data_IF_660279292252
#
_entry.id   IF_660279292252
#
_cell.length_a   1.000
_cell.length_b   1.000
_cell.length_c   1.000
_cell.angle_alpha   90.00
_cell.angle_beta   90.00
_cell.angle_gamma   90.00
#
_symmetry.space_group_name_H-M   'P 1'
#
loop_
_entity.id
_entity.type
_entity.pdbx_description
1 polymer ?
#
# COMPACT_ATOMS: atom_id res chain seq x y z
N UNK A 1 -19.37 -5.34 3.20
CA UNK A 1 -20.39 -6.41 2.53
C UNK A 1 -19.50 -6.29 1.27
N UNK A 2 -18.99 -6.04 0.15
CA UNK A 2 -18.71 -6.31 -0.84
C UNK A 2 -17.30 -6.85 -0.39
N UNK A 3 -16.28 -6.89 0.27
CA UNK A 3 -15.35 -7.59 0.38
C UNK A 3 -15.42 -8.84 1.27
N UNK A 4 -16.80 -9.24 2.38
CA UNK A 4 -16.81 -10.32 2.63
C UNK A 4 -17.37 -11.26 1.43
N UNK A 5 -18.48 -10.99 0.56
CA UNK A 5 -18.70 -11.65 -0.48
C UNK A 5 -17.60 -12.48 -1.40
N UNK A 6 -16.88 -10.98 -1.85
CA UNK A 6 -16.44 -11.61 -2.94
C UNK A 6 -14.50 -12.65 -1.90
N UNK A 7 -14.84 -12.14 -0.57
CA UNK A 7 -13.28 -13.08 0.13
C UNK A 7 -13.95 -14.72 0.28
N UNK A 8 -15.79 -14.46 0.19
CA UNK A 8 -15.48 -15.99 0.15
C UNK A 8 -15.36 -17.36 -0.39
N UNK A 9 -15.16 -16.89 -2.29
CA UNK A 9 -14.80 -17.45 -2.72
C UNK A 9 -13.12 -17.52 -2.83
N UNK A 10 -12.92 -16.39 -3.29
CA UNK A 10 -11.72 -15.80 -3.03
C UNK A 10 -10.71 -16.68 -2.48
N UNK A 11 -10.77 -16.52 -0.91
CA UNK A 11 -9.77 -17.00 -0.12
C UNK A 11 -9.81 -18.48 0.06
N UNK A 12 -10.89 -19.39 -1.12
CA UNK A 12 -10.71 -20.78 -1.11
C UNK A 12 -9.51 -21.24 -1.65
N UNK A 13 -8.59 -19.96 -2.33
CA UNK A 13 -7.96 -20.38 -3.56
C UNK A 13 -6.44 -20.53 -2.97
N UNK A 14 -5.46 -21.30 -3.62
CA UNK A 14 -4.13 -20.87 -3.38
C UNK A 14 -3.07 -20.33 -3.61
N UNK A 15 -2.71 -19.23 -2.86
CA UNK A 15 -1.82 -18.21 -2.99
C UNK A 15 -1.72 -17.59 -3.59
N UNK A 16 -0.87 -18.12 -5.17
CA UNK A 16 -0.79 -17.74 -6.42
C UNK A 16 -2.21 -17.48 -7.48
N UNK A 17 -3.29 -17.86 -6.89
CA UNK A 17 -4.62 -17.77 -8.01
C UNK A 17 -5.53 -16.95 -6.88
N UNK A 18 -4.96 -16.78 -5.59
CA UNK A 18 -5.60 -15.74 -5.27
C UNK A 18 -5.41 -14.37 -5.75
N UNK A 19 -4.00 -14.43 -6.07
CA UNK A 19 -3.89 -12.87 -6.75
C UNK A 19 -4.23 -12.95 -8.02
N UNK A 20 -4.34 -13.45 -8.88
CA UNK A 20 -5.18 -13.43 -9.77
C UNK A 20 -6.31 -13.14 -9.79
N UNK A 21 -7.14 -13.86 -9.36
CA UNK A 21 -8.74 -13.82 -8.94
C UNK A 21 -8.76 -12.63 -8.48
N UNK A 22 -8.26 -12.36 -7.32
CA UNK A 22 -8.61 -10.48 -6.56
C UNK A 22 -8.11 -9.60 -7.89
N UNK A 23 -7.42 -9.62 -9.09
CA UNK A 23 -7.18 -8.67 -9.84
C UNK A 23 -8.25 -8.82 -11.06
N UNK A 24 -8.51 -9.93 -11.17
CA UNK A 24 -10.14 -10.17 -12.37
C UNK A 24 -11.22 -9.61 -11.39
N UNK A 25 -11.48 -9.96 -10.11
CA UNK A 25 -12.53 -9.16 -9.39
C UNK A 25 -12.73 -7.67 -9.70
N UNK A 26 -10.94 -7.12 -9.56
CA UNK A 26 -11.22 -5.63 -9.96
C UNK A 26 -11.21 -5.31 -10.47
N UNK A 27 -10.95 -5.93 -11.90
CA UNK A 27 -11.76 -5.20 -12.95
C UNK A 27 -13.26 -5.60 -13.27
N UNK A 28 -13.56 -6.61 -13.29
CA UNK A 28 -14.88 -6.92 -13.41
C UNK A 28 -15.96 -5.71 -12.61
N UNK A 29 -15.70 -5.36 -11.54
CA UNK A 29 -15.95 -4.86 -10.61
C UNK A 29 -16.18 -3.25 -11.42
N UNK A 30 -14.56 -2.71 -12.03
CA UNK A 30 -14.22 -1.43 -12.56
C UNK A 30 -15.52 -1.61 -14.11
N UNK A 31 -15.33 -3.04 -15.01
CA UNK A 31 -16.44 -2.43 -15.70
C UNK A 31 -17.82 -2.39 -15.95
N UNK A 32 -18.01 -3.20 -14.26
CA UNK A 32 -19.42 -3.06 -13.63
C UNK A 32 -19.51 -1.09 -13.79
N UNK A 33 -18.91 -0.67 -13.17
CA UNK A 33 -19.21 0.87 -13.08
C UNK A 33 -18.65 1.57 -13.96
N UNK A 34 -18.58 1.12 -15.27
CA UNK A 34 -18.17 1.64 -16.38
C UNK A 34 -19.43 1.10 -17.49
N UNK A 35 -20.04 0.36 -16.86
CA UNK A 35 -21.70 0.02 -18.00
C UNK A 35 -22.41 0.72 -17.58
N UNK A 36 -23.22 1.47 -18.92
CA UNK A 36 -23.84 2.25 -19.71
C UNK A 36 -25.11 2.10 -18.75
N UNK A 37 -25.87 0.92 -18.46
CA UNK A 37 -26.71 0.68 -17.65
C UNK A 37 -26.74 1.34 -16.46
N UNK A 38 -25.62 1.10 -15.66
CA UNK A 38 -25.84 2.36 -14.89
C UNK A 38 -25.53 4.06 -14.36
N UNK A 39 -25.37 4.09 -15.37
CA UNK A 39 -24.98 5.61 -16.03
C UNK A 39 -25.29 6.33 -14.91
N UNK A 40 -26.57 6.30 -14.29
CA UNK A 40 -27.54 7.31 -13.45
C UNK A 40 -26.92 7.61 -12.03
N UNK A 41 -26.41 6.56 -11.53
CA UNK A 41 -25.44 5.67 -10.58
C UNK A 41 -24.10 6.42 -10.79
N UNK A 42 -23.51 6.02 -11.70
CA UNK A 42 -21.89 5.34 -11.27
C UNK A 42 -21.64 6.89 -12.56
N UNK A 43 -22.21 7.86 -13.37
CA UNK A 43 -21.73 8.22 -14.47
C UNK A 43 -21.45 7.86 -15.47
N UNK A 44 -20.83 6.29 -15.34
CA UNK A 44 -20.88 5.18 -16.55
C UNK A 44 -18.61 5.64 -16.50
N UNK A 45 -19.13 5.43 -17.57
CA UNK A 45 -17.31 5.78 -18.24
C UNK A 45 -16.62 7.33 -18.15
N UNK A 46 -17.69 8.32 -17.38
CA UNK A 46 -17.20 9.45 -17.36
C UNK A 46 -17.16 9.96 -16.16
N UNK A 47 -16.40 10.76 -15.92
CA UNK A 47 -16.20 11.62 -14.53
C UNK A 47 -17.09 12.25 -13.71
N UNK A 48 -16.93 11.40 -12.48
CA UNK A 48 -18.45 11.61 -11.70
C UNK A 48 -17.52 12.60 -10.67
N UNK A 49 -17.90 13.91 -10.99
CA UNK A 49 -17.68 15.07 -9.90
C UNK A 49 -18.72 15.73 -8.78
N UNK A 50 -18.34 16.49 -8.37
CA UNK A 50 -18.97 17.20 -6.91
C UNK A 50 -18.74 16.56 -5.61
N UNK A 51 -17.52 16.34 -5.48
CA UNK A 51 -17.55 15.49 -4.39
C UNK A 51 -17.43 16.31 -3.24
N UNK A 52 -18.01 16.32 -2.12
CA UNK A 52 -17.50 17.35 -1.18
C UNK A 52 -15.87 17.67 -0.75
N UNK A 53 -15.28 18.18 -0.55
CA UNK A 53 -13.74 18.40 -0.20
C UNK A 53 -13.67 19.29 0.92
N UNK A 54 -12.68 18.56 1.49
CA UNK A 54 -12.40 19.48 3.18
C UNK A 54 -11.88 20.88 3.01
N UNK A 55 -12.34 21.97 3.55
CA UNK A 55 -11.65 23.05 3.33
C UNK A 55 -10.01 23.42 3.68
N UNK A 56 -9.67 22.45 4.67
CA UNK A 56 -8.34 22.32 5.12
C UNK A 56 -7.35 20.73 4.72
N UNK A 57 -6.24 20.95 3.97
CA UNK A 57 -5.60 19.78 3.72
C UNK A 57 -5.01 18.58 4.94
N UNK A 58 -4.96 19.79 5.64
CA UNK A 58 -4.38 18.95 7.38
C UNK A 58 -5.41 17.76 7.51
N UNK A 59 -7.11 18.49 7.35
CA UNK A 59 -7.79 17.23 7.81
C UNK A 59 -7.84 15.49 6.81
N UNK A 60 -6.90 15.95 5.64
CA UNK A 60 -7.22 14.58 4.65
C UNK A 60 -5.82 14.08 5.96
N UNK A 61 -4.62 14.42 5.85
CA UNK A 61 -4.03 13.88 6.74
C UNK A 61 -4.14 13.30 8.51
N UNK A 62 -4.97 14.65 9.02
CA UNK A 62 -5.21 14.00 10.00
C UNK A 62 -6.48 12.51 10.06
N UNK A 63 -7.17 12.23 8.95
CA UNK A 63 -8.05 10.99 9.14
C UNK A 63 -6.82 10.53 8.58
N UNK A 64 -6.12 10.32 7.42
CA UNK A 64 -5.07 9.11 7.11
C UNK A 64 -4.34 8.50 8.21
N UNK A 65 -3.63 9.35 9.25
CA UNK A 65 -3.11 9.16 10.29
C UNK A 65 -3.68 8.59 11.28
N UNK A 66 -5.12 8.73 11.69
CA UNK A 66 -6.02 7.99 12.32
C UNK A 66 -6.59 6.29 11.76
N UNK A 67 -6.53 6.31 10.67
CA UNK A 67 -6.62 5.27 10.27
C UNK A 67 -5.10 4.19 10.28
N UNK A 68 -4.08 4.76 10.24
CA UNK A 68 -2.60 4.82 10.15
C UNK A 68 -2.84 4.05 11.34
N UNK A 69 -2.90 4.63 12.59
CA UNK A 69 -3.23 4.62 13.99
C UNK A 69 -3.70 2.95 14.11
N UNK A 70 -4.91 2.91 13.42
CA UNK A 70 -5.86 1.99 14.65
C UNK A 70 -5.18 0.78 13.41
N UNK A 71 -4.64 0.65 12.48
CA UNK A 71 -4.02 -0.52 11.65
C UNK A 71 -2.98 -0.68 12.39
N UNK A 72 -2.12 0.02 12.56
CA UNK A 72 -1.29 0.08 14.01
C UNK A 72 -1.38 -0.98 15.20
N UNK A 73 -2.51 -0.78 15.88
CA UNK A 73 -3.13 -0.94 16.86
C UNK A 73 -3.38 -2.47 16.95
N UNK A 74 -4.12 -2.40 15.62
CA UNK A 74 -4.55 -4.09 15.54
C UNK A 74 -3.55 -4.79 15.37
N UNK A 75 -2.62 -4.73 14.26
CA UNK A 75 -1.45 -5.49 14.25
C UNK A 75 -0.48 -6.11 15.31
N UNK A 76 -0.22 -5.02 16.68
CA UNK A 76 0.01 -5.00 18.20
C UNK A 76 -1.56 -5.64 18.82
N UNK A 77 -2.25 -6.17 18.38
CA UNK A 77 -3.26 -6.95 19.16
C UNK A 77 -2.71 -8.22 18.99
N UNK A 78 -4.17 -9.05 19.71
CA UNK A 78 -4.15 -10.87 19.96
C UNK A 78 -4.48 -10.77 17.93
N UNK A 79 -4.91 -10.38 17.35
CA UNK A 79 -5.75 -10.64 16.66
C UNK A 79 -4.46 -10.77 15.21
N UNK A 80 -4.02 -9.57 15.46
CA UNK A 80 -2.65 -9.31 14.63
C UNK A 80 -1.60 -9.72 14.83
N UNK A 81 -0.96 -10.87 16.15
CA UNK A 81 -0.26 -12.20 16.40
C UNK A 81 -0.79 -12.85 15.44
N UNK A 82 -2.05 -13.32 15.05
CA UNK A 82 -2.75 -14.47 14.62
C UNK A 82 -2.32 -14.48 13.29
N UNK A 83 -2.35 -13.36 12.72
CA UNK A 83 -2.34 -12.72 11.46
C UNK A 83 -0.23 -12.84 10.75
N UNK A 84 0.20 -12.53 11.77
CA UNK A 84 1.57 -12.47 11.83
C UNK A 84 2.40 -14.29 11.77
N UNK A 85 1.56 -15.01 12.63
CA UNK A 85 1.76 -16.54 12.65
C UNK A 85 1.49 -17.31 11.37
N UNK A 86 -0.05 -16.73 10.46
CA UNK A 86 -0.61 -17.21 9.64
C UNK A 86 0.54 -16.80 8.26
N UNK A 87 1.35 -16.05 8.28
CA UNK A 87 2.10 -15.09 7.21
C UNK A 87 3.40 -16.07 7.19
N UNK A 88 3.68 -16.76 8.53
CA UNK A 88 4.81 -16.73 8.65
C UNK A 88 5.04 -18.62 8.81
N UNK A 89 3.85 -19.00 8.89
CA UNK A 89 3.68 -20.57 8.31
C UNK A 89 2.18 -20.98 8.82
N UNK A 90 1.32 -21.47 7.65
CA UNK A 90 0.08 -21.51 7.53
C UNK A 90 -0.41 -22.98 8.65
N UNK A 91 0.55 -23.85 8.45
CA UNK A 91 0.40 -25.17 8.83
C UNK A 91 0.47 -25.09 10.40
N UNK A 92 1.63 -24.75 10.42
CA UNK A 92 2.08 -24.42 12.07
C UNK A 92 0.97 -23.85 13.02
N UNK A 93 0.24 -22.45 12.25
CA UNK A 93 -0.50 -21.37 12.95
C UNK A 93 -1.50 -22.20 13.20
N UNK A 94 -1.97 -23.28 12.04
CA UNK A 94 -2.99 -24.04 12.39
C UNK A 94 -3.21 -25.22 13.38
N UNK A 95 -1.99 -25.91 13.74
CA UNK A 95 -1.57 -26.68 14.53
C UNK A 95 -1.87 -25.97 15.68
N UNK A 96 -1.08 -24.91 16.37
CA UNK A 96 -1.50 -24.15 17.23
C UNK A 96 -3.17 -24.06 17.74
N UNK A 97 -4.04 -23.89 16.66
CA UNK A 97 -5.40 -23.95 17.12
C UNK A 97 -5.80 -22.45 16.02
N UNK A 98 -5.30 -21.79 15.65
CA UNK A 98 -5.81 -20.91 14.83
C UNK A 98 -6.50 -21.20 13.50
N UNK A 99 -7.93 -20.57 13.50
CA UNK A 99 -8.60 -21.09 12.06
C UNK A 99 -8.25 -20.40 11.65
N UNK A 100 -7.65 -20.74 10.08
CA UNK A 100 -6.85 -19.67 9.25
C UNK A 100 -7.98 -19.50 8.02
N UNK A 101 -9.14 -20.15 8.14
CA UNK A 101 -10.02 -19.05 6.93
C UNK A 101 -10.82 -17.68 7.55
N UNK A 102 -11.08 -18.16 8.88
CA UNK A 102 -11.98 -16.88 9.80
C UNK A 102 -10.73 -16.04 9.57
N UNK A 103 -9.57 -16.11 9.85
CA UNK A 103 -8.22 -14.86 10.38
C UNK A 103 -8.21 -14.21 8.72
N UNK A 104 -8.06 -15.08 8.08
CA UNK A 104 -7.85 -14.82 6.66
C UNK A 104 -8.86 -13.57 6.43
N UNK A 105 -9.90 -14.08 6.09
CA UNK A 105 -11.34 -13.41 5.78
C UNK A 105 -11.36 -12.39 6.50
N UNK A 106 -11.02 -11.78 7.80
CA UNK A 106 -11.20 -10.98 8.89
C UNK A 106 -10.34 -9.96 8.63
N UNK A 107 -8.99 -10.57 8.18
CA UNK A 107 -7.82 -9.52 7.33
C UNK A 107 -8.03 -8.75 5.99
N UNK A 108 -8.82 -9.70 5.14
CA UNK A 108 -8.98 -9.09 4.01
C UNK A 108 -10.55 -7.73 4.08
N UNK A 109 -11.69 -8.28 4.80
CA UNK A 109 -12.78 -7.33 5.24
C UNK A 109 -12.03 -6.30 6.05
N UNK A 110 -10.94 -6.47 6.84
CA UNK A 110 -10.79 -4.89 7.38
C UNK A 110 -9.75 -4.24 6.51
N UNK A 111 -8.69 -4.99 5.55
CA UNK A 111 -8.03 -3.87 4.86
C UNK A 111 -8.86 -3.51 3.59
N UNK A 112 -9.66 -4.26 3.10
CA UNK A 112 -10.87 -3.68 2.17
C UNK A 112 -11.32 -2.19 2.79
N UNK A 113 -11.58 -2.54 4.07
CA UNK A 113 -12.58 -1.51 4.56
C UNK A 113 -11.56 0.16 4.64
N UNK A 114 -10.60 0.11 5.22
CA UNK A 114 -9.24 0.71 5.49
C UNK A 114 -8.70 1.11 3.65
N UNK A 115 -8.87 0.41 2.70
CA UNK A 115 -8.61 1.05 1.45
C UNK A 115 -10.04 1.29 0.69
N UNK A 116 -11.03 0.95 0.99
CA UNK A 116 -12.16 1.99 0.58
C UNK A 116 -12.38 3.23 1.47
N UNK A 117 -11.85 3.36 2.05
CA UNK A 117 -11.47 5.13 3.29
C UNK A 117 -10.59 5.88 2.54
N UNK A 118 -9.14 4.99 2.04
CA UNK A 118 -8.20 5.62 1.08
C UNK A 118 -9.14 6.08 -0.12
N UNK A 119 -9.50 5.32 -0.73
CA UNK A 119 -10.48 5.38 -1.91
C UNK A 119 -10.99 6.84 -1.95
N UNK A 120 -12.37 6.92 -1.03
CA UNK A 120 -12.95 7.66 -0.57
C UNK A 120 -12.39 9.02 -0.31
N UNK A 121 -11.12 9.30 0.36
CA UNK A 121 -9.85 10.63 0.70
C UNK A 121 -9.38 11.00 -0.49
N UNK A 122 -9.16 10.03 -1.38
CA UNK A 122 -8.61 11.01 -2.95
C UNK A 122 -9.83 11.21 -3.82
N UNK A 123 -11.04 10.73 -3.64
CA UNK A 123 -11.89 11.32 -4.71
C UNK A 123 -12.33 12.38 -3.88
N UNK A 124 -12.26 12.65 -2.82
CA UNK A 124 -12.73 14.13 -2.12
C UNK A 124 -11.56 15.28 -2.29
N UNK A 125 -9.99 14.54 -2.49
CA UNK A 125 -9.18 15.63 -2.78
C UNK A 125 -8.83 15.71 -3.97
N UNK A 126 -9.15 15.07 -5.04
CA UNK A 126 -9.30 15.35 -6.84
C UNK A 126 -10.40 16.16 -6.68
N UNK A 127 -11.47 15.83 -5.90
CA UNK A 127 -12.77 16.45 -5.96
C UNK A 127 -13.41 16.02 -7.85
N UNK A 128 -13.48 14.62 -7.46
CA UNK A 128 -13.65 13.93 -8.81
C UNK A 128 -13.04 12.58 -8.61
N UNK A 129 -14.29 11.39 -9.05
CA UNK A 129 -13.86 10.37 -9.52
C UNK A 129 -14.04 9.44 -10.78
N UNK A 130 -13.47 8.58 -11.34
CA UNK A 130 -12.75 8.11 -12.64
C UNK A 130 -12.71 6.85 -12.24
N UNK A 131 -13.57 5.25 -12.81
CA UNK A 131 -13.47 4.32 -13.04
C UNK A 131 -12.22 4.15 -13.72
N UNK A 132 -11.55 4.62 -14.45
CA UNK A 132 -10.60 4.46 -15.60
C UNK A 132 -9.26 4.69 -14.89
N UNK A 133 -9.32 5.70 -13.46
CA UNK A 133 -8.20 5.66 -12.76
C UNK A 133 -7.64 4.56 -12.03
N UNK A 134 -8.56 3.69 -11.56
CA UNK A 134 -8.65 2.52 -10.63
C UNK A 134 -8.33 0.80 -11.73
N UNK A 135 -7.16 1.42 -12.79
CA UNK A 135 -7.04 0.20 -13.17
C UNK A 135 -5.71 -0.91 -13.12
N UNK A 136 -5.51 -1.58 -13.19
CA UNK A 136 -4.55 -2.57 -12.79
C UNK A 136 -2.88 -1.96 -12.62
N UNK A 137 -2.95 -0.66 -13.52
CA UNK A 137 -1.54 -0.39 -13.22
C UNK A 137 -1.75 0.46 -12.01
N UNK A 138 -2.44 1.11 -11.16
CA UNK A 138 -2.74 1.23 -9.85
C UNK A 138 -2.40 0.63 -8.62
N UNK A 139 -2.71 -0.61 -8.93
CA UNK A 139 -2.30 -1.83 -8.29
C UNK A 139 -0.67 -1.88 -8.39
N UNK A 140 0.07 -2.02 -8.88
CA UNK A 140 1.11 -2.08 -9.37
C UNK A 140 1.92 -1.12 -8.48
N UNK A 141 1.48 0.32 -8.91
CA UNK A 141 2.19 1.03 -8.00
C UNK A 141 2.18 0.98 -6.57
N UNK A 142 0.92 0.70 -6.35
CA UNK A 142 0.67 0.21 -4.64
C UNK A 142 1.76 -0.74 -4.43
N UNK A 143 1.88 -2.22 -4.97
CA UNK A 143 2.25 -3.09 -4.77
C UNK A 143 3.90 -2.84 -4.62
N UNK A 144 4.54 -2.28 -5.65
CA UNK A 144 6.07 -1.25 -5.55
C UNK A 144 6.16 -0.55 -4.25
N UNK A 145 5.21 0.45 -3.93
CA UNK A 145 5.31 1.34 -2.70
C UNK A 145 5.51 0.63 -1.48
N UNK A 146 4.60 -0.87 -1.10
CA UNK A 146 4.86 -1.89 -0.14
C UNK A 146 5.63 -2.67 -0.32
N UNK A 147 6.89 -3.00 -1.33
CA UNK A 147 7.51 -3.88 -1.57
C UNK A 147 8.83 -3.15 -1.41
N UNK A 148 9.37 -1.75 -2.12
CA UNK A 148 9.75 -1.06 -1.37
C UNK A 148 9.96 -0.56 -0.02
N UNK A 149 8.86 -0.52 0.66
CA UNK A 149 8.67 0.21 2.12
C UNK A 149 8.87 -1.18 2.98
N UNK A 150 8.92 -2.47 2.66
CA UNK A 150 9.06 -3.84 2.96
C UNK A 150 7.44 -4.45 3.94
N UNK A 151 7.16 -5.84 3.01
CA UNK A 151 6.25 -6.47 3.04
C UNK A 151 5.72 -6.40 4.38
N UNK A 152 6.61 -6.23 6.00
CA UNK A 152 6.31 -6.61 6.77
C UNK A 152 6.26 -5.29 7.97
N UNK A 153 6.10 -3.89 7.24
CA UNK A 153 6.02 -2.99 8.16
C UNK A 153 5.27 -1.62 7.33
N UNK A 154 4.42 -1.24 8.48
CA UNK A 154 3.58 -0.11 8.23
C UNK A 154 4.18 0.99 7.97
N UNK A 155 5.11 1.40 8.62
CA UNK A 155 5.80 2.57 8.97
C UNK A 155 6.74 2.75 7.59
N UNK A 156 7.07 1.70 7.55
CA UNK A 156 8.07 0.89 6.15
C UNK A 156 7.33 1.70 4.74
N UNK A 157 5.84 1.30 4.23
CA UNK A 157 4.95 1.35 3.84
C UNK A 157 4.71 2.79 3.35
N UNK A 158 4.59 3.84 4.53
CA UNK A 158 4.52 4.85 4.63
C UNK A 158 5.20 5.97 4.09
N UNK A 159 6.87 5.30 4.80
CA UNK A 159 7.96 5.87 4.08
C UNK A 159 7.84 6.09 2.68
N UNK A 160 7.58 4.96 2.63
CA UNK A 160 8.38 4.71 0.74
C UNK A 160 7.17 5.16 0.28
N UNK A 161 5.71 5.28 0.63
CA UNK A 161 4.81 6.31 -0.48
C UNK A 161 5.13 7.29 -0.72
N UNK A 162 5.71 8.43 0.74
CA UNK A 162 6.07 9.65 0.66
C UNK A 162 7.45 9.85 -0.11
N UNK A 163 8.54 8.71 -0.52
CA UNK A 163 9.69 8.83 -1.22
C UNK A 163 9.25 8.44 -2.36
N UNK A 164 8.61 7.84 -2.73
CA UNK A 164 8.04 7.33 -4.31
C UNK A 164 7.25 8.62 -4.91
N UNK A 165 6.35 9.38 -4.15
CA UNK A 165 5.55 10.44 -4.78
C UNK A 165 6.77 11.61 -4.56
N UNK A 166 7.61 11.85 -4.06
CA UNK A 166 8.78 12.80 -3.98
C UNK A 166 9.63 12.44 -5.17
N UNK A 167 10.28 11.29 -5.66
CA UNK A 167 10.75 11.12 -6.52
C UNK A 167 9.81 10.85 -8.07
N UNK A 168 8.64 10.74 -8.20
CA UNK A 168 7.67 10.67 -9.81
C UNK A 168 7.37 11.77 -9.57
N UNK A 169 6.97 13.27 -8.63
CA UNK A 169 6.38 14.29 -9.21
C UNK A 169 7.52 15.34 -8.80
N UNK A 170 8.44 15.10 -7.73
CA UNK A 170 9.61 16.32 -7.88
C UNK A 170 10.80 16.19 -8.31
N UNK A 171 11.62 15.08 -7.96
CA UNK A 171 12.77 14.41 -8.28
C UNK A 171 13.12 14.23 -9.68
N UNK A 172 11.83 13.49 -11.09
CA UNK A 172 11.64 13.25 -12.21
C UNK A 172 10.93 14.34 -12.63
N UNK A 173 10.97 15.42 -12.57
CA UNK A 173 10.05 16.34 -13.48
C UNK A 173 10.43 17.06 -13.57
N UNK A 174 12.33 17.47 -13.50
CA UNK A 174 12.96 18.24 -14.53
C UNK A 174 13.60 17.33 -16.04
N UNK A 175 12.80 16.00 -16.09
CA UNK A 175 13.21 15.25 -17.03
C UNK A 175 12.10 15.37 -18.02
N UNK A 176 11.29 15.81 -17.80
CA UNK A 176 9.75 16.03 -18.73
C UNK A 176 10.08 17.29 -19.37
N UNK A 177 11.28 18.77 -18.60
CA UNK A 177 11.43 19.51 -19.56
C UNK A 177 12.08 19.38 -20.97
N UNK A 178 11.65 19.92 -21.89
CA UNK A 178 12.55 20.27 -23.26
C UNK A 178 13.42 20.97 -23.31
N UNK A 179 13.59 21.53 -22.28
CA UNK A 179 15.02 22.76 -22.38
C UNK A 179 16.11 21.87 -22.63
N UNK A 180 16.13 20.63 -22.24
CA UNK A 180 17.52 20.10 -22.41
C UNK A 180 17.78 19.51 -24.03
N UNK A 181 16.96 19.79 -24.80
CA UNK A 181 17.24 19.71 -26.53
C UNK A 181 17.89 18.17 -26.86
N UNK A 182 17.70 17.26 -25.86
CA UNK A 182 18.00 15.95 -26.28
C UNK A 182 16.96 15.34 -26.90
N UNK A 183 16.83 14.98 -28.06
CA UNK A 183 15.91 13.25 -28.57
C UNK A 183 15.30 12.69 -27.77
N UNK A 184 16.28 11.92 -27.07
CA UNK A 184 16.08 11.04 -26.19
C UNK A 184 15.16 11.04 -24.88
N UNK A 185 14.95 12.40 -24.83
CA UNK A 185 13.84 12.88 -23.42
C UNK A 185 12.19 13.54 -23.75
N UNK A 186 11.91 13.09 -25.03
CA UNK A 186 10.66 13.10 -25.88
C UNK A 186 9.71 11.99 -24.85
N UNK A 187 8.65 12.86 -24.23
CA UNK A 187 7.38 12.19 -23.52
C UNK A 187 7.14 10.83 -23.23
N UNK A 188 7.96 10.57 -21.68
CA UNK A 188 7.97 9.44 -21.50
C UNK A 188 8.80 8.81 -20.95
N UNK A 189 9.95 9.27 -20.98
CA UNK A 189 11.72 9.11 -20.36
C UNK A 189 11.65 9.12 -19.06
N UNK A 190 10.80 10.12 -18.50
CA UNK A 190 10.37 10.00 -17.03
C UNK A 190 10.13 8.52 -16.62
N UNK A 191 9.39 8.17 -16.96
CA UNK A 191 8.71 6.68 -16.65
C UNK A 191 10.16 5.66 -16.97
N UNK A 192 10.75 5.59 -17.78
CA UNK A 192 11.49 4.54 -17.93
C UNK A 192 12.85 4.88 -17.20
N UNK A 193 13.16 5.75 -16.67
CA UNK A 193 14.34 6.19 -15.71
C UNK A 193 13.39 5.40 -14.64
N UNK A 194 12.38 5.82 -14.33
CA UNK A 194 11.57 5.50 -13.11
C UNK A 194 11.68 3.94 -12.66
N UNK A 195 11.17 3.14 -13.71
CA UNK A 195 11.19 2.08 -13.77
C UNK A 195 12.37 1.22 -13.46
N UNK A 196 13.57 1.90 -14.12
CA UNK A 196 14.83 1.25 -13.71
C UNK A 196 15.42 1.86 -12.56
N UNK A 197 15.06 2.96 -11.74
CA UNK A 197 15.69 3.03 -10.32
C UNK A 197 14.53 2.56 -9.46
N UNK A 198 13.38 1.81 -9.71
CA UNK A 198 13.02 0.90 -8.76
C UNK A 198 13.39 -0.80 -9.16
N UNK A 199 13.80 -1.05 -10.32
CA UNK A 199 14.03 -1.89 -10.45
C UNK A 199 15.43 -2.09 -9.59
N UNK A 200 16.36 -1.37 -10.09
CA UNK A 200 18.10 -1.18 -8.91
C UNK A 200 17.56 -1.23 -7.43
N UNK A 201 16.50 -0.36 -6.63
CA UNK A 201 16.45 -0.79 -5.60
C UNK A 201 15.57 -2.31 -5.13
N UNK A 202 14.67 -2.37 -5.98
CA UNK A 202 14.35 -3.91 -5.62
C UNK A 202 15.49 -4.82 -5.38
N UNK A 203 16.06 -4.58 -6.66
CA UNK A 203 17.27 -5.81 -6.77
C UNK A 203 18.48 -5.66 -5.13
N UNK A 204 18.69 -4.29 -4.90
CA UNK A 204 19.62 -4.11 -3.62
C UNK A 204 19.09 -3.68 -2.68
N UNK A 205 17.82 -3.88 -2.25
CA UNK A 205 17.22 -3.57 -1.00
C UNK A 205 16.08 -4.46 -1.23
N UNK A 206 16.52 -6.57 -1.39
CA UNK A 206 15.47 -7.18 -1.32
C UNK A 206 14.69 -7.36 -0.11
N UNK A 207 14.62 -6.81 1.23
CA UNK A 207 14.01 -6.90 2.10
C UNK A 207 13.25 -5.53 2.38
N UNK A 208 13.34 -4.67 1.84
CA UNK A 208 12.66 -3.19 1.17
C UNK A 208 13.70 -2.11 2.31
N UNK A 209 13.36 -0.75 2.11
CA UNK A 209 14.06 -0.20 3.50
C UNK A 209 13.77 -0.35 4.73
N UNK A 210 12.75 -0.81 5.33
CA UNK A 210 12.43 -1.37 6.92
C UNK A 210 12.85 -2.92 7.02
N UNK A 211 12.61 -3.64 6.01
CA UNK A 211 12.33 -5.41 6.61
C UNK A 211 11.53 -5.41 6.91
N UNK A 212 11.26 -6.64 7.69
CA UNK A 212 10.27 -7.08 8.92
C UNK A 212 10.13 -6.07 10.04
N UNK A 213 10.94 -5.10 10.40
CA UNK A 213 11.18 -4.47 11.80
C UNK A 213 10.32 -3.23 11.55
N UNK A 214 9.52 -3.09 12.78
CA UNK A 214 8.78 -1.40 12.70
C UNK A 214 9.35 -0.53 13.33
N UNK A 215 9.77 0.68 12.62
CA UNK A 215 10.10 2.16 12.82
C UNK A 215 10.95 2.09 14.80
N UNK A 216 9.49 1.95 15.49
CA UNK A 216 10.08 1.76 17.13
C UNK A 216 10.57 0.43 17.99
N UNK A 217 10.90 -0.30 16.98
CA UNK A 217 11.73 -1.46 17.24
C UNK A 217 13.23 -1.24 16.72
N UNK A 218 13.34 -0.51 15.56
CA UNK A 218 14.37 -0.03 14.87
C UNK A 218 15.62 0.83 15.86
N UNK A 219 14.55 1.68 16.38
CA UNK A 219 14.85 2.92 17.23
C UNK A 219 14.92 2.28 18.45
N UNK A 220 14.45 0.87 18.98
CA UNK A 220 15.22 0.48 20.12
C UNK A 220 16.40 -0.04 20.25
N UNK A 221 16.51 -0.40 18.93
CA UNK A 221 17.69 -1.82 18.75
C UNK A 221 18.82 -0.67 18.83
N UNK A 222 18.65 0.46 17.97
CA UNK A 222 19.91 1.15 18.01
C UNK A 222 19.95 1.97 19.09
N UNK A 223 18.97 2.65 19.97
CA UNK A 223 19.40 3.06 21.60
C UNK A 223 20.02 2.07 21.89
N UNK A 224 19.53 0.59 22.30
CA UNK A 224 20.79 -0.48 22.94
C UNK A 224 22.26 -0.69 22.52
N UNK A 225 22.08 -0.76 21.08
CA UNK A 225 23.33 -0.75 20.30
C UNK A 225 24.31 0.40 21.27
N UNK A 226 23.97 1.60 20.93
CA UNK A 226 24.62 2.84 21.30
C UNK A 226 24.97 2.57 22.94
N UNK A 227 24.26 2.03 24.09
CA UNK A 227 24.49 2.12 25.46
C UNK A 227 25.59 1.00 25.19
N UNK A 228 25.54 -0.11 24.94
CA UNK A 228 26.25 -1.36 25.05
C UNK A 228 27.68 -0.84 23.66
N UNK A 229 27.80 0.48 23.30
CA UNK A 229 28.94 1.05 23.33
C UNK A 229 29.86 2.16 23.64
N UNK A 230 28.79 2.77 24.90
CA UNK A 230 29.36 3.59 25.62
C UNK A 230 29.67 2.54 27.09
N UNK A 231 28.74 1.50 27.36
CA UNK A 231 29.44 0.67 28.31
C UNK A 231 31.13 0.18 28.09
N UNK A 232 30.71 -0.37 26.63
CA UNK A 232 32.31 -0.74 26.21
C UNK A 232 33.49 -0.05 26.58
N UNK A 233 32.83 1.45 25.96
CA UNK A 233 34.33 2.54 26.33
C UNK A 233 34.45 3.01 28.13
N UNK A 234 33.91 2.73 28.31
CA UNK A 234 33.90 2.88 29.82
C UNK A 234 34.48 1.41 30.64
N UNK A 235 34.29 0.95 30.23
CA UNK A 235 35.32 -0.34 30.53
C UNK A 235 36.24 -0.49 29.77
N UNK A 236 36.90 -0.19 28.93
CA UNK A 236 38.32 0.32 28.28
C UNK A 236 39.10 1.42 28.80
N UNK A 237 38.58 1.85 29.55
CA UNK A 237 39.28 3.11 30.43
C UNK A 237 39.89 2.49 31.83
#
# INVERSE_FOLDING_TARGET
LFAWLIGLPVLRLKSDYLAIATLGFAEIIRAIFQWDKLGPLTNGANVLGGFPYFNSTVAYYLVAGVCIALIVLLINSTYGRAFKAIRDDEVAAEAMGVNLSRHKMMSFVVSSFFAGIGGGLLAMYQCMAQANNFKTNMTYEILLIVVIGGIGSISGSVIASFLFTACNEWWLRFLDDDSLGIFLFRGGFRKVVFAVVIMVIVLFFRQGIMGDKELPEKFRDWKAKLQRRKEKKEAVK
#
